data_IF_020721238747
#
_entry.id   IF_020721238747
#
_cell.length_a   1.000
_cell.length_b   1.000
_cell.length_c   1.000
_cell.angle_alpha   90.00
_cell.angle_beta   90.00
_cell.angle_gamma   90.00
#
_symmetry.space_group_name_H-M   'P 1'
#
loop_
_entity.id
_entity.type
_entity.pdbx_description
1 polymer ?
#
# COMPACT_ATOMS: atom_id res chain seq x y z
N UNK A 1 3.62 -40.15 15.13
CA UNK A 1 2.70 -39.19 14.92
C UNK A 1 2.36 -37.88 15.03
N UNK A 2 2.45 -36.95 16.47
CA UNK A 2 1.79 -35.77 16.63
C UNK A 2 3.37 -34.96 16.03
N UNK A 3 4.34 -35.45 15.66
CA UNK A 3 5.62 -34.51 15.30
C UNK A 3 5.58 -34.73 14.25
N UNK A 4 5.29 -35.48 13.38
CA UNK A 4 4.55 -35.25 11.51
C UNK A 4 3.79 -34.42 11.62
N UNK A 5 2.61 -34.29 11.95
CA UNK A 5 1.54 -33.35 12.13
C UNK A 5 2.15 -32.33 11.94
N UNK A 6 2.79 -31.61 13.14
CA UNK A 6 3.35 -30.26 13.47
C UNK A 6 4.29 -29.99 12.25
N UNK A 7 5.26 -30.87 11.83
CA UNK A 7 6.33 -30.44 10.91
C UNK A 7 5.80 -30.49 9.47
N UNK A 8 4.58 -31.24 9.42
CA UNK A 8 3.51 -31.03 8.39
C UNK A 8 3.31 -29.95 7.93
N UNK A 9 2.37 -29.25 9.29
CA UNK A 9 1.55 -27.90 9.16
C UNK A 9 2.55 -26.99 9.31
N UNK A 10 3.30 -26.58 9.59
CA UNK A 10 4.21 -25.89 9.18
C UNK A 10 5.28 -25.50 8.11
N UNK A 11 5.55 -27.08 7.48
CA UNK A 11 6.07 -27.39 6.16
C UNK A 11 4.99 -26.64 4.60
N UNK A 12 3.81 -26.55 5.07
CA UNK A 12 2.62 -25.98 4.71
C UNK A 12 2.38 -24.50 4.74
N UNK A 13 2.72 -23.82 5.72
CA UNK A 13 2.76 -22.44 6.35
C UNK A 13 3.93 -21.85 5.46
N UNK A 14 4.98 -22.73 4.64
CA UNK A 14 5.95 -21.95 4.26
C UNK A 14 5.96 -21.90 2.71
N UNK A 15 5.12 -22.69 2.17
CA UNK A 15 4.87 -22.77 0.80
C UNK A 15 4.41 -21.57 0.25
N UNK A 16 3.60 -20.75 0.99
CA UNK A 16 2.72 -19.65 0.75
C UNK A 16 3.53 -18.65 0.35
N UNK A 17 4.79 -18.17 0.45
CA UNK A 17 5.34 -17.07 0.36
C UNK A 17 6.23 -16.83 -0.89
N UNK A 18 5.63 -17.26 -1.77
CA UNK A 18 6.56 -17.42 -2.98
C UNK A 18 6.19 -15.96 -3.69
N UNK A 19 5.33 -15.28 -3.80
CA UNK A 19 5.05 -14.58 -5.10
C UNK A 19 4.96 -13.11 -4.29
N UNK A 20 5.25 -12.62 -3.33
CA UNK A 20 5.14 -11.13 -2.78
C UNK A 20 6.35 -10.67 -3.07
N UNK A 21 6.50 -10.00 -4.22
CA UNK A 21 7.59 -9.14 -4.99
C UNK A 21 7.28 -7.83 -4.55
N UNK A 22 7.52 -7.44 -3.43
CA UNK A 22 7.58 -5.62 -3.06
C UNK A 22 8.51 -4.79 -3.85
N UNK A 23 7.96 -4.31 -4.56
CA UNK A 23 9.18 -3.41 -5.45
C UNK A 23 10.45 -2.63 -4.40
N UNK A 24 9.53 -2.13 -3.23
CA UNK A 24 10.77 -1.72 -2.24
C UNK A 24 10.65 -1.79 -0.84
N UNK A 25 11.45 -1.77 0.24
CA UNK A 25 11.32 -1.96 1.11
C UNK A 25 10.13 -1.21 1.96
N UNK A 26 10.09 0.50 1.49
CA UNK A 26 8.77 1.04 1.94
C UNK A 26 7.61 0.82 1.56
N UNK A 27 7.16 -0.01 0.76
CA UNK A 27 5.82 -0.63 -0.04
C UNK A 27 6.10 -1.93 1.26
N UNK A 28 6.83 -2.84 1.86
CA UNK A 28 6.78 -3.46 2.95
C UNK A 28 6.35 -3.05 4.01
N UNK A 29 7.04 -2.11 4.26
CA UNK A 29 7.03 -1.26 6.02
C UNK A 29 5.67 -0.39 5.76
N UNK A 30 5.14 0.40 4.64
CA UNK A 30 3.39 0.74 4.40
C UNK A 30 2.47 -0.54 4.74
N UNK A 31 2.57 -1.57 4.05
CA UNK A 31 1.53 -2.66 4.32
C UNK A 31 1.71 -3.26 5.32
N UNK A 32 2.84 -3.40 6.22
CA UNK A 32 3.24 -3.97 8.06
C UNK A 32 2.74 -3.14 8.55
N UNK A 33 2.56 -1.73 8.44
CA UNK A 33 2.24 -1.08 9.79
C UNK A 33 0.78 -0.72 9.49
N UNK A 34 -0.03 -0.96 10.68
CA UNK A 34 -1.43 -1.19 10.87
C UNK A 34 -1.97 0.11 12.01
N UNK A 35 -2.81 0.55 11.74
CA UNK A 35 -3.92 2.11 12.03
C UNK A 35 -4.73 1.50 13.39
N UNK A 36 -4.89 2.46 14.05
CA UNK A 36 -5.51 2.26 15.34
C UNK A 36 -6.44 2.34 14.95
N UNK A 37 -7.55 1.51 14.23
CA UNK A 37 -8.93 1.16 14.11
C UNK A 37 -9.58 -0.19 14.63
N UNK A 38 -10.84 0.52 14.82
CA UNK A 38 -12.20 -0.89 15.40
C UNK A 38 -13.30 0.11 15.64
N UNK A 39 -13.79 -0.54 17.02
CA UNK A 39 -14.70 0.58 17.25
C UNK A 39 -14.58 1.88 17.80
N UNK A 40 -16.15 2.51 17.16
CA UNK A 40 -15.75 3.76 18.49
C UNK A 40 -15.48 3.59 19.44
N UNK A 41 -15.92 2.92 20.47
CA UNK A 41 -15.04 3.06 21.66
C UNK A 41 -13.96 2.40 22.31
N UNK A 42 -13.63 1.41 21.07
CA UNK A 42 -12.06 0.95 21.09
C UNK A 42 -11.03 2.03 20.88
N UNK A 43 -11.54 2.96 19.73
CA UNK A 43 -10.66 4.21 19.37
C UNK A 43 -10.71 5.23 20.35
N UNK A 44 -11.67 5.70 21.08
CA UNK A 44 -11.91 6.29 21.96
C UNK A 44 -11.20 6.38 23.31
N UNK A 45 -10.76 5.16 23.44
CA UNK A 45 -9.58 4.48 24.70
C UNK A 45 -8.07 4.52 24.10
N UNK A 46 -7.86 4.63 22.92
CA UNK A 46 -6.64 4.41 22.05
C UNK A 46 -6.41 3.06 22.56
N UNK A 47 -7.01 1.82 21.73
CA UNK A 47 -7.11 0.76 21.52
C UNK A 47 -6.87 -0.19 23.26
N UNK A 48 -6.64 0.56 24.67
CA UNK A 48 -6.45 -0.27 25.20
C UNK A 48 -7.92 -1.59 25.92
N UNK A 49 -8.29 -1.75 25.07
CA UNK A 49 -9.10 -3.04 25.59
C UNK A 49 -8.31 -4.33 25.73
N UNK A 50 -7.35 -4.46 25.98
CA UNK A 50 -6.65 -5.85 25.40
C UNK A 50 -7.17 -6.64 26.71
N UNK A 51 -7.32 -6.49 28.01
CA UNK A 51 -7.40 -6.57 28.80
C UNK A 51 -8.69 -6.54 29.55
N UNK A 52 -9.57 -5.38 29.08
CA UNK A 52 -10.78 -5.13 29.54
C UNK A 52 -11.83 -5.80 28.94
N UNK A 53 -11.84 -6.27 27.81
CA UNK A 53 -12.43 -6.72 26.89
C UNK A 53 -14.07 -6.50 26.75
N UNK A 54 -15.08 -6.89 26.04
CA UNK A 54 -15.88 -6.24 25.95
C UNK A 54 -16.57 -5.56 24.89
N UNK A 55 -15.75 -5.80 23.78
CA UNK A 55 -15.82 -4.49 22.25
C UNK A 55 -15.01 -5.62 21.08
N UNK A 56 -16.11 -5.51 20.38
CA UNK A 56 -15.97 -6.36 19.46
C UNK A 56 -14.04 -5.96 18.51
N UNK A 57 -13.47 -4.88 18.61
CA UNK A 57 -12.37 -4.90 18.06
C UNK A 57 -11.54 -5.90 19.00
N UNK A 58 -11.38 -5.88 20.18
CA UNK A 58 -10.73 -7.13 20.50
C UNK A 58 -10.29 -8.29 19.89
N UNK A 59 -11.65 -8.96 19.15
CA UNK A 59 -11.77 -10.19 17.93
C UNK A 59 -10.29 -10.00 17.29
N UNK A 60 -10.20 -8.72 17.12
CA UNK A 60 -8.54 -8.75 16.48
C UNK A 60 -6.99 -8.16 17.28
N UNK A 61 -7.23 -7.98 18.15
CA UNK A 61 -6.21 -8.15 19.48
C UNK A 61 -5.76 -9.21 20.32
N UNK A 62 -7.05 -9.35 20.81
CA UNK A 62 -7.22 -10.54 22.50
C UNK A 62 -8.34 -11.13 22.29
N UNK A 63 -8.77 -11.83 21.28
CA UNK A 63 -9.68 -12.73 21.43
C UNK A 63 -10.31 -13.28 22.71
N UNK A 64 -9.89 -13.76 23.71
CA UNK A 64 -10.55 -13.34 25.01
C UNK A 64 -11.26 -12.60 25.30
N UNK A 65 -11.60 -11.39 25.26
CA UNK A 65 -12.25 -10.21 25.01
C UNK A 65 -13.68 -10.69 25.05
N UNK A 66 -14.22 -11.58 23.71
CA UNK A 66 -15.35 -11.52 23.36
C UNK A 66 -15.82 -12.71 24.57
N UNK A 67 -15.25 -13.27 25.19
CA UNK A 67 -15.79 -13.93 26.59
C UNK A 67 -16.26 -13.16 27.77
N UNK A 68 -16.09 -11.95 27.73
CA UNK A 68 -16.80 -11.08 28.59
C UNK A 68 -18.02 -10.34 28.76
N UNK A 69 -18.60 -10.82 27.12
CA UNK A 69 -20.11 -10.43 27.12
C UNK A 69 -21.03 -10.71 27.68
N UNK A 70 -21.74 -10.24 27.98
CA UNK A 70 -23.17 -10.85 28.60
C UNK A 70 -24.38 -10.92 27.97
N UNK A 71 -24.36 -10.01 27.11
CA UNK A 71 -25.69 -10.25 26.46
C UNK A 71 -24.89 -9.99 24.33
N UNK A 72 -26.12 -10.23 23.75
CA UNK A 72 -25.35 -10.66 22.68
C UNK A 72 -25.38 -8.80 22.12
N UNK A 73 -24.58 -8.77 20.73
CA UNK A 73 -24.22 -7.13 20.48
C UNK A 73 -24.35 -7.24 19.33
N UNK A 74 -24.67 -5.84 18.29
CA UNK A 74 -24.48 -5.78 16.80
C UNK A 74 -23.73 -4.17 16.90
N UNK A 75 -22.82 -4.31 16.86
CA UNK A 75 -22.31 -3.12 16.30
C UNK A 75 -22.05 -2.66 14.93
N UNK A 76 -21.70 -1.61 15.13
CA UNK A 76 -21.67 -0.56 13.12
C UNK A 76 -20.69 0.27 13.66
N UNK A 77 -19.66 0.98 13.35
CA UNK A 77 -18.99 2.17 13.03
C UNK A 77 -18.49 2.67 12.10
N UNK A 78 -18.75 3.93 11.41
CA UNK A 78 -18.58 4.80 10.25
C UNK A 78 -17.40 5.29 10.47
N UNK A 79 -16.52 6.07 9.96
CA UNK A 79 -15.62 6.98 10.26
C UNK A 79 -15.82 8.34 9.00
N UNK A 80 -15.65 9.37 9.34
CA UNK A 80 -15.27 10.19 8.65
C UNK A 80 -13.66 11.00 8.96
N UNK A 81 -13.33 10.51 7.64
CA UNK A 81 -11.41 10.52 7.31
C UNK A 81 -11.30 12.23 6.64
N UNK A 82 -10.30 12.82 7.41
CA UNK A 82 -10.06 13.94 6.40
C UNK A 82 -8.19 14.18 6.60
N UNK A 83 -7.79 13.92 5.58
CA UNK A 83 -6.68 13.73 5.29
C UNK A 83 -5.85 15.35 4.84
N UNK A 84 -5.13 16.32 5.44
CA UNK A 84 -4.57 17.27 4.64
C UNK A 84 -2.84 16.93 4.96
N UNK A 85 -2.50 16.96 3.28
CA UNK A 85 -1.30 16.93 3.15
C UNK A 85 -0.51 18.55 2.75
N UNK A 86 0.70 18.61 3.27
CA UNK A 86 0.84 19.69 2.91
C UNK A 86 2.80 19.45 2.78
N UNK A 87 3.34 19.63 1.13
CA UNK A 87 4.71 19.73 1.11
C UNK A 87 4.88 20.93 -0.20
N UNK A 88 6.22 20.98 0.52
CA UNK A 88 6.66 22.40 -0.56
C UNK A 88 5.72 23.52 -0.53
N UNK A 89 4.89 23.87 0.66
CA UNK A 89 4.07 24.94 0.60
C UNK A 89 2.45 24.59 -1.06
N UNK A 90 2.51 23.60 -1.18
CA UNK A 90 1.72 23.41 -2.16
C UNK A 90 0.62 22.42 -0.61
N UNK A 91 -0.75 22.42 -0.63
CA UNK A 91 -1.33 21.60 0.03
C UNK A 91 -2.71 20.60 -0.55
N UNK A 92 -2.53 19.53 -0.59
CA UNK A 92 -3.39 18.37 -0.73
C UNK A 92 -4.69 18.11 0.17
N UNK A 93 -5.92 17.96 0.21
CA UNK A 93 -6.68 17.24 0.91
C UNK A 93 -7.44 16.59 0.20
N UNK A 94 -8.03 15.33 1.24
CA UNK A 94 -8.94 13.76 1.14
C UNK A 94 -9.65 13.68 1.99
N UNK A 95 -10.96 13.91 1.31
CA UNK A 95 -12.19 13.36 2.59
C UNK A 95 -12.41 12.24 2.20
N UNK A 96 -13.01 11.08 2.89
CA UNK A 96 -13.73 9.87 2.69
C UNK A 96 -14.37 9.45 4.07
N UNK A 97 -15.89 9.02 3.21
CA UNK A 97 -16.04 7.97 4.55
C UNK A 97 -16.10 7.37 4.53
N UNK A 98 -15.83 6.45 5.88
CA UNK A 98 -15.08 4.39 5.54
C UNK A 98 -16.00 4.07 6.47
N UNK A 99 -16.47 2.66 6.04
CA UNK A 99 -17.02 1.68 6.84
C UNK A 99 -15.62 1.18 8.11
N UNK A 100 -15.76 1.40 9.20
CA UNK A 100 -14.58 0.50 10.28
C UNK A 100 -14.68 -0.31 10.72
N UNK A 101 -15.82 -0.42 11.11
CA UNK A 101 -16.22 -2.02 12.08
C UNK A 101 -17.88 -2.37 11.84
N UNK A 102 -18.34 -3.66 11.72
CA UNK A 102 -19.30 -4.13 12.04
C UNK A 102 -19.25 -5.20 12.87
N UNK A 103 -19.72 -5.77 13.13
CA UNK A 103 -19.69 -6.83 14.05
C UNK A 103 -21.05 -7.61 14.73
N UNK A 104 -20.59 -8.56 15.25
CA UNK A 104 -22.03 -9.35 15.57
C UNK A 104 -21.43 -10.67 16.83
N UNK A 105 -21.60 -9.88 18.05
CA UNK A 105 -21.67 -10.95 18.81
C UNK A 105 -22.50 -11.74 19.60
N UNK A 106 -22.83 -12.41 19.81
CA UNK A 106 -23.53 -13.89 20.52
C UNK A 106 -23.36 -14.45 21.54
N UNK A 107 -23.75 -13.94 22.39
CA UNK A 107 -23.55 -14.36 24.39
C UNK A 107 -24.56 -15.82 24.63
N UNK A 108 -24.22 -16.50 24.76
CA UNK A 108 -24.97 -17.48 25.52
C UNK A 108 -24.25 -18.14 26.95
N UNK A 109 -25.53 -18.09 27.82
CA UNK A 109 -25.08 -18.26 29.23
C UNK A 109 -25.43 -19.74 29.47
N UNK A 110 -24.42 -20.57 30.71
CA UNK A 110 -25.20 -21.41 30.69
C UNK A 110 -25.72 -21.57 31.88
N UNK A 111 -25.75 -21.32 32.73
CA UNK A 111 -26.46 -20.81 34.24
C UNK A 111 -25.87 -21.24 34.97
N UNK A 112 -24.68 -21.88 34.82
CA UNK A 112 -24.21 -22.20 35.96
C UNK A 112 -22.81 -21.46 36.23
N UNK A 113 -22.34 -20.50 37.90
CA UNK A 113 -21.60 -20.03 38.36
C UNK A 113 -20.09 -20.80 38.73
N UNK A 114 -20.07 -22.19 38.73
CA UNK A 114 -18.80 -22.60 38.29
C UNK A 114 -18.47 -23.59 37.13
N UNK A 115 -17.37 -23.26 36.63
CA UNK A 115 -16.75 -24.29 35.40
C UNK A 115 -17.15 -22.84 34.26
N UNK A 116 -17.53 -23.40 33.01
CA UNK A 116 -17.72 -22.91 32.08
C UNK A 116 -19.32 -22.10 32.05
N UNK A 117 -19.38 -20.69 32.32
CA UNK A 117 -20.07 -19.58 32.72
C UNK A 117 -20.99 -19.20 31.62
N UNK A 118 -20.32 -19.14 30.62
CA UNK A 118 -20.53 -18.74 29.22
C UNK A 118 -19.53 -19.18 28.15
N UNK A 119 -19.83 -19.01 27.02
CA UNK A 119 -19.70 -19.08 25.96
C UNK A 119 -20.26 -18.19 24.86
N UNK A 120 -19.56 -17.61 24.05
CA UNK A 120 -19.78 -16.93 23.06
C UNK A 120 -18.73 -16.91 21.86
N UNK A 121 -19.77 -16.51 21.06
CA UNK A 121 -18.79 -16.49 19.50
C UNK A 121 -19.26 -15.57 18.96
N UNK A 122 -18.41 -15.02 17.61
CA UNK A 122 -19.09 -14.01 16.84
C UNK A 122 -18.33 -13.39 15.59
N UNK A 123 -18.69 -12.83 14.84
CA UNK A 123 -17.97 -12.56 13.62
C UNK A 123 -17.89 -10.70 13.67
N UNK A 124 -16.72 -10.33 13.15
CA UNK A 124 -15.98 -9.21 12.77
C UNK A 124 -15.78 -8.52 11.68
N UNK A 125 -16.30 -7.50 11.21
CA UNK A 125 -15.42 -6.65 10.05
C UNK A 125 -14.92 -5.64 10.23
N UNK A 126 -13.25 -5.54 10.32
CA UNK A 126 -12.85 -4.18 10.87
C UNK A 126 -11.56 -3.90 9.80
N UNK A 127 -11.82 -2.72 9.11
CA UNK A 127 -10.72 -1.47 8.34
C UNK A 127 -9.38 -1.26 9.24
N UNK A 128 -8.48 -2.71 9.06
CA UNK A 128 -7.02 -2.11 9.67
C UNK A 128 -6.91 -0.97 9.03
N UNK A 129 -6.44 -0.90 8.00
CA UNK A 129 -5.56 0.59 7.44
C UNK A 129 -6.49 1.06 6.56
N UNK A 130 -5.94 2.23 6.29
CA UNK A 130 -6.63 3.39 4.73
C UNK A 130 -5.29 3.87 4.18
N UNK A 131 -5.42 3.40 3.32
CA UNK A 131 -4.33 4.13 2.50
C UNK A 131 -4.67 5.71 1.59
N UNK A 132 -5.69 6.02 1.73
CA UNK A 132 -6.39 7.00 0.97
C UNK A 132 -5.57 8.57 1.27
N UNK A 133 -4.94 8.88 0.44
CA UNK A 133 -4.13 10.39 0.89
C UNK A 133 -3.79 10.23 -0.92
N UNK A 134 -3.54 11.97 -0.50
CA UNK A 134 -3.37 12.81 -1.98
C UNK A 134 -2.05 13.89 -1.68
N UNK A 135 -1.16 13.82 -2.10
CA UNK A 135 -0.08 14.74 -2.17
C UNK A 135 0.17 15.40 -3.37
N UNK A 136 0.75 16.81 -3.18
CA UNK A 136 1.19 17.53 -4.54
C UNK A 136 2.04 18.61 -3.90
N UNK A 137 2.63 18.80 -5.26
CA UNK A 137 3.62 19.56 -4.93
C UNK A 137 4.47 20.03 -5.98
N UNK A 138 4.97 21.29 -6.46
CA UNK A 138 5.40 21.99 -7.19
C UNK A 138 6.45 22.72 -6.87
N UNK A 139 7.60 22.35 -7.89
CA UNK A 139 8.92 23.42 -7.69
C UNK A 139 9.58 23.84 -9.29
N UNK A 140 10.25 25.07 -8.95
CA UNK A 140 10.68 24.84 -10.19
C UNK A 140 12.34 24.40 -9.74
N UNK A 141 12.84 24.36 -10.71
CA UNK A 141 14.33 23.47 -11.13
C UNK A 141 15.03 23.69 -12.33
N UNK A 142 16.46 23.56 -11.94
CA UNK A 142 17.16 23.50 -13.24
C UNK A 142 17.53 21.67 -13.88
N UNK A 143 16.83 20.57 -13.48
CA UNK A 143 16.99 19.56 -13.44
C UNK A 143 15.61 19.21 -14.07
N UNK A 144 15.52 18.64 -15.50
CA UNK A 144 14.54 17.84 -15.91
C UNK A 144 14.45 16.22 -15.70
N UNK A 145 13.49 15.67 -15.68
CA UNK A 145 13.35 13.95 -15.68
C UNK A 145 14.05 13.44 -17.56
N UNK A 146 13.71 14.08 -18.08
CA UNK A 146 14.46 14.19 -19.62
C UNK A 146 16.14 14.05 -19.44
N UNK A 147 16.38 14.78 -18.37
CA UNK A 147 18.12 14.59 -18.38
C UNK A 147 18.40 13.02 -17.30
N UNK A 148 17.49 13.07 -16.47
CA UNK A 148 17.79 12.03 -16.00
C UNK A 148 17.68 10.42 -16.59
N UNK A 149 16.43 10.30 -17.80
CA UNK A 149 16.12 9.48 -18.74
C UNK A 149 17.24 9.35 -19.69
N UNK A 150 17.60 10.45 -19.99
CA UNK A 150 18.84 10.05 -21.10
C UNK A 150 19.69 9.67 -20.47
N UNK A 151 20.56 10.19 -19.96
CA UNK A 151 21.91 9.34 -18.68
C UNK A 151 21.53 7.91 -18.63
N UNK A 152 20.29 8.14 -18.14
CA UNK A 152 19.51 6.12 -18.04
C UNK A 152 19.79 5.55 -19.20
N UNK A 153 19.00 6.14 -20.20
CA UNK A 153 19.43 4.94 -21.39
C UNK A 153 20.89 5.04 -21.72
N UNK A 154 21.73 6.22 -21.91
CA UNK A 154 23.31 5.80 -21.95
C UNK A 154 24.01 5.12 -21.19
N UNK A 155 23.63 5.17 -20.31
CA UNK A 155 23.95 3.80 -19.09
C UNK A 155 23.43 2.38 -19.12
N UNK A 156 22.30 2.22 -19.25
CA UNK A 156 21.69 0.95 -19.75
C UNK A 156 22.17 0.16 -21.12
N UNK A 157 22.74 1.22 -22.30
CA UNK A 157 23.43 0.37 -23.13
C UNK A 157 24.43 -0.26 -23.38
N UNK A 158 24.99 -0.35 -21.69
CA UNK A 158 26.97 -0.29 -21.96
C UNK A 158 27.43 0.12 -22.64
N UNK A 159 28.87 -0.67 -22.98
CA UNK A 159 30.04 -0.36 -23.92
C UNK A 159 29.26 -0.09 -25.43
N UNK A 160 28.24 -1.10 -26.21
CA UNK A 160 27.81 -1.06 -27.18
C UNK A 160 27.14 0.18 -27.69
N UNK A 161 26.79 0.77 -26.66
CA UNK A 161 25.36 1.88 -26.57
C UNK A 161 24.40 0.87 -27.57
N UNK A 162 23.13 2.12 -27.71
CA UNK A 162 22.28 1.90 -28.17
C UNK A 162 22.26 2.54 -29.69
N UNK A 163 21.83 2.20 -30.96
CA UNK A 163 21.97 3.29 -31.69
C UNK A 163 20.31 3.34 -31.91
N UNK A 164 20.27 4.60 -32.25
CA UNK A 164 18.79 5.43 -32.69
C UNK A 164 17.64 4.49 -33.39
N UNK A 165 18.27 3.66 -34.10
CA UNK A 165 17.74 2.71 -35.05
C UNK A 165 17.00 1.80 -34.23
N UNK A 166 17.00 1.35 -32.72
CA UNK A 166 16.72 0.24 -31.74
C UNK A 166 15.23 0.77 -31.70
N UNK A 167 14.68 2.18 -31.42
CA UNK A 167 13.55 2.75 -31.33
C UNK A 167 13.23 3.14 -32.62
N UNK A 168 13.11 2.85 -33.56
CA UNK A 168 12.16 2.91 -34.85
C UNK A 168 11.63 2.51 -34.76
N UNK A 169 10.27 2.37 -35.30
CA UNK A 169 8.57 2.08 -35.89
C UNK A 169 9.24 0.30 -36.08
N UNK A 170 10.31 0.26 -37.37
CA UNK A 170 10.57 -1.16 -37.80
C UNK A 170 10.53 -1.89 -36.56
N UNK A 171 11.06 -1.66 -35.57
CA UNK A 171 11.65 -2.30 -34.43
C UNK A 171 10.39 -2.81 -33.65
N UNK A 172 10.01 -3.65 -32.95
CA UNK A 172 9.37 -3.84 -31.46
C UNK A 172 9.83 -3.73 -30.25
N UNK A 173 10.73 -2.36 -30.53
CA UNK A 173 11.36 -2.15 -28.90
C UNK A 173 10.35 -2.76 -27.75
N UNK A 174 8.84 -2.79 -27.88
CA UNK A 174 8.52 -3.13 -26.96
C UNK A 174 8.52 -4.17 -25.92
N UNK A 175 8.82 -5.37 -27.16
CA UNK A 175 9.72 -6.59 -26.68
C UNK A 175 10.91 -7.25 -26.50
N UNK A 176 11.85 -6.08 -27.12
CA UNK A 176 13.25 -6.14 -26.51
C UNK A 176 13.47 -5.96 -25.14
N UNK A 177 13.63 -7.18 -24.56
CA UNK A 177 13.76 -7.07 -22.85
C UNK A 177 15.14 -6.31 -22.79
N UNK A 178 16.19 -6.01 -23.40
CA UNK A 178 17.75 -5.56 -23.37
C UNK A 178 17.39 -4.31 -23.00
N UNK A 179 15.83 -3.51 -23.67
CA UNK A 179 15.96 -1.75 -23.73
C UNK A 179 15.13 -1.65 -22.46
N UNK A 180 15.49 -0.54 -21.49
CA UNK A 180 14.88 -0.75 -20.55
C UNK A 180 13.45 0.56 -21.06
N UNK A 181 12.02 -0.10 -19.99
CA UNK A 181 10.83 0.81 -20.76
C UNK A 181 10.77 2.19 -20.88
N UNK A 182 11.29 2.37 -19.39
CA UNK A 182 11.72 4.03 -19.59
C UNK A 182 12.21 4.63 -20.14
N UNK A 183 13.27 4.10 -20.90
CA UNK A 183 13.84 4.51 -22.34
C UNK A 183 12.92 4.83 -23.51
N UNK A 184 12.40 3.81 -23.44
CA UNK A 184 11.24 3.35 -24.69
C UNK A 184 10.08 4.54 -24.76
N UNK A 185 9.73 4.61 -23.28
CA UNK A 185 8.51 6.03 -23.06
C UNK A 185 9.35 7.08 -23.34
N UNK A 186 10.65 7.28 -22.95
CA UNK A 186 11.30 8.56 -23.10
C UNK A 186 11.54 9.07 -24.37
N UNK A 187 11.62 8.04 -25.29
CA UNK A 187 12.26 8.18 -27.12
C UNK A 187 10.81 8.62 -27.70
N UNK A 188 9.38 8.01 -27.31
CA UNK A 188 8.26 7.82 -28.07
C UNK A 188 7.60 9.02 -27.81
N UNK A 189 7.65 9.28 -26.17
CA UNK A 189 7.49 10.95 -25.77
C UNK A 189 8.00 11.98 -26.21
N UNK A 190 9.17 11.55 -26.86
CA UNK A 190 9.92 12.72 -26.93
C UNK A 190 10.71 13.48 -25.96
N UNK A 191 11.03 13.04 -25.15
CA UNK A 191 11.23 13.75 -24.17
C UNK A 191 12.85 13.57 -24.25
N UNK A 192 13.80 12.89 -24.76
CA UNK A 192 15.31 12.06 -24.93
C UNK A 192 14.89 12.36 -27.18
N UNK A 193 15.90 12.79 -27.38
CA UNK A 193 16.39 12.65 -29.06
C UNK A 193 17.95 12.16 -28.95
N UNK A 194 18.14 11.77 -29.87
CA UNK A 194 19.58 11.18 -30.29
C UNK A 194 20.09 12.26 -30.93
N UNK A 195 21.38 13.08 -30.20
CA UNK A 195 22.24 14.13 -30.77
C UNK A 195 22.64 13.94 -32.46
N UNK A 196 22.60 14.62 -33.48
CA UNK A 196 23.60 14.42 -34.38
C UNK A 196 24.90 14.70 -34.92
N UNK A 197 25.78 14.43 -35.49
CA UNK A 197 26.84 14.79 -35.77
C UNK A 197 26.78 15.79 -36.97
N UNK A 198 27.74 16.17 -37.37
CA UNK A 198 27.97 17.38 -38.87
C UNK A 198 27.58 16.98 -39.67
N UNK A 199 26.80 16.01 -40.05
CA UNK A 199 26.92 14.93 -41.35
C UNK A 199 25.74 13.89 -41.19
N UNK A 200 24.78 14.80 -39.95
CA UNK A 200 23.45 14.69 -39.67
C UNK A 200 23.42 12.87 -39.47
N UNK A 201 24.52 12.33 -38.64
CA UNK A 201 23.81 10.90 -38.31
C UNK A 201 24.07 10.86 -36.95
N UNK A 202 23.34 10.05 -36.69
CA UNK A 202 23.16 9.69 -35.11
C UNK A 202 24.55 9.33 -34.60
N UNK A 203 24.48 9.58 -33.28
CA UNK A 203 25.89 9.53 -32.56
C UNK A 203 25.53 8.28 -31.56
N UNK A 204 26.07 7.45 -31.92
CA UNK A 204 25.76 6.19 -30.72
C UNK A 204 25.87 6.60 -29.53
N UNK A 205 25.14 5.88 -28.69
CA UNK A 205 24.86 5.90 -27.27
C UNK A 205 24.51 7.22 -26.48
N UNK A 206 24.39 8.50 -27.11
CA UNK A 206 24.55 9.49 -27.07
C UNK A 206 22.92 10.10 -26.67
N UNK A 207 22.17 10.64 -25.82
CA UNK A 207 21.12 10.97 -25.47
C UNK A 207 21.11 12.21 -25.06
N UNK A 208 20.37 13.14 -25.68
CA UNK A 208 19.78 14.69 -25.06
C UNK A 208 18.74 14.79 -24.79
N UNK A 209 18.39 15.54 -23.19
CA UNK A 209 16.76 15.68 -22.94
C UNK A 209 16.02 16.81 -24.03
N UNK A 210 15.01 16.81 -23.75
CA UNK A 210 13.95 18.03 -24.87
C UNK A 210 14.61 19.33 -23.97
N UNK A 211 15.21 19.38 -22.89
CA UNK A 211 15.38 20.60 -22.17
C UNK A 211 16.64 20.80 -22.50
N UNK A 212 17.82 20.32 -22.87
CA UNK A 212 18.81 20.89 -23.52
C UNK A 212 18.93 20.99 -24.87
N UNK A 213 17.84 20.96 -25.56
CA UNK A 213 17.78 21.24 -26.90
C UNK A 213 16.84 22.69 -27.26
N UNK A 214 16.35 22.46 -25.70
CA UNK A 214 15.71 24.32 -25.50
C UNK A 214 17.02 25.19 -25.22
N UNK A 215 18.09 24.96 -24.28
CA UNK A 215 19.02 25.38 -24.26
C UNK A 215 20.35 25.65 -25.40
N UNK A 216 20.16 25.28 -25.96
CA UNK A 216 21.11 24.78 -27.01
C UNK A 216 20.17 25.64 -28.32
N UNK A 217 19.08 25.81 -28.53
CA UNK A 217 18.11 26.97 -29.05
C UNK A 217 17.69 28.18 -28.09
N UNK A 218 18.61 29.21 -26.83
CA UNK A 218 18.61 29.67 -26.53
C UNK A 218 17.14 30.28 -25.93
N UNK A 219 16.16 28.85 -25.83
CA UNK A 219 15.16 29.12 -24.95
C UNK A 219 15.28 29.78 -23.57
N UNK A 220 15.99 28.51 -22.85
CA UNK A 220 16.32 28.62 -21.33
C UNK A 220 15.79 27.09 -20.92
N UNK A 221 16.69 27.21 -19.47
CA UNK A 221 16.20 25.32 -19.22
C UNK A 221 16.04 25.31 -17.81
N UNK A 222 14.66 26.58 -17.51
CA UNK A 222 14.40 25.98 -16.47
C UNK A 222 12.96 25.36 -16.71
N UNK A 223 12.48 24.88 -15.60
CA UNK A 223 11.79 23.64 -15.56
C UNK A 223 10.56 24.27 -14.39
N UNK A 224 9.36 24.10 -14.32
CA UNK A 224 8.91 23.86 -13.35
C UNK A 224 8.05 22.37 -13.24
N UNK A 225 8.45 21.89 -11.92
CA UNK A 225 8.31 20.55 -11.76
C UNK A 225 7.02 20.21 -11.13
N UNK A 226 5.96 19.79 -11.27
CA UNK A 226 4.60 19.57 -10.23
C UNK A 226 4.69 17.82 -10.31
N UNK A 227 4.51 17.26 -9.11
CA UNK A 227 4.40 15.89 -8.80
C UNK A 227 3.26 15.84 -8.45
N UNK A 228 1.94 14.80 -8.41
CA UNK A 228 0.79 14.33 -7.85
C UNK A 228 1.12 12.62 -7.56
N UNK A 229 0.66 12.44 -6.14
CA UNK A 229 0.58 11.46 -5.88
C UNK A 229 -1.00 11.10 -5.33
N UNK A 230 -1.45 9.90 -5.71
CA UNK A 230 -3.00 9.57 -5.15
C UNK A 230 -2.84 8.14 -4.85
N UNK A 231 -2.84 7.95 -3.31
CA UNK A 231 -3.17 6.93 -2.75
C UNK A 231 -4.76 6.47 -2.36
N UNK A 232 -4.49 5.22 -3.04
CA UNK A 232 -5.98 4.65 -2.57
C UNK A 232 -5.89 3.20 -1.87
N UNK A 233 -7.07 2.59 -1.71
CA UNK A 233 -7.01 1.37 -1.13
C UNK A 233 -7.20 0.97 0.81
N UNK A 234 -7.23 -0.34 0.97
CA UNK A 234 -7.42 -0.41 2.31
C UNK A 234 -6.71 -2.14 2.77
N UNK A 235 -6.35 -2.41 4.04
CA UNK A 235 -6.08 -3.37 4.54
C UNK A 235 -7.19 -3.63 5.43
N UNK A 236 -8.24 -4.58 5.16
CA UNK A 236 -9.39 -5.29 5.86
C UNK A 236 -9.39 -6.47 6.08
N UNK A 237 -10.20 -6.60 7.60
CA UNK A 237 -9.58 -7.81 8.62
C UNK A 237 -10.96 -8.62 8.55
N UNK A 238 -11.16 -9.96 8.56
CA UNK A 238 -12.77 -10.49 8.48
C UNK A 238 -12.31 -11.48 9.70
N UNK A 239 -12.89 -11.27 11.45
CA UNK A 239 -12.51 -12.12 11.95
C UNK A 239 -13.89 -13.36 12.13
N UNK A 240 -13.69 -14.07 12.45
CA UNK A 240 -14.68 -15.80 13.55
C UNK A 240 -14.10 -15.66 14.83
N UNK A 241 -14.71 -15.69 15.69
CA UNK A 241 -14.27 -15.54 16.81
C UNK A 241 -15.18 -16.61 17.83
N UNK A 242 -14.38 -17.43 18.66
CA UNK A 242 -15.12 -18.27 19.77
C UNK A 242 -14.42 -17.86 20.94
N UNK A 243 -14.94 -17.96 22.31
CA UNK A 243 -14.34 -17.61 23.83
C UNK A 243 -15.41 -18.28 24.46
N UNK A 244 -14.83 -18.18 26.10
CA UNK A 244 -15.28 -19.24 27.11
C UNK A 244 -14.84 -18.50 28.45
N UNK A 245 -16.07 -18.32 29.17
CA UNK A 245 -15.55 -17.84 30.51
C UNK A 245 -15.80 -18.80 31.39
N UNK A 246 -14.55 -18.74 32.23
CA UNK A 246 -14.51 -20.14 33.33
C UNK A 246 -14.54 -19.53 34.36
N UNK A 247 -15.64 -19.56 35.57
CA UNK A 247 -15.88 -19.27 36.99
C UNK A 247 -15.77 -18.01 36.92
N UNK A 248 -15.47 -17.08 35.79
CA UNK A 248 -15.94 -15.43 35.77
C UNK A 248 -14.09 -14.87 36.41
N UNK A 249 -13.34 -15.66 36.24
CA UNK A 249 -12.12 -15.92 36.57
C UNK A 249 -10.97 -16.11 35.31
N UNK A 250 -11.24 -16.68 34.51
CA UNK A 250 -10.36 -17.29 33.19
C UNK A 250 -11.39 -17.28 31.88
N UNK A 251 -10.64 -16.23 31.19
CA UNK A 251 -11.72 -15.96 30.01
C UNK A 251 -10.72 -16.24 29.05
N UNK A 252 -10.81 -16.98 28.13
CA UNK A 252 -10.42 -17.58 27.15
C UNK A 252 -10.55 -17.80 25.38
N UNK A 253 -10.13 -17.14 24.65
CA UNK A 253 -10.17 -17.06 23.59
C UNK A 253 -9.51 -17.20 22.28
N UNK A 254 -9.72 -17.26 21.03
CA UNK A 254 -9.41 -17.79 19.55
C UNK A 254 -10.19 -17.10 18.42
N UNK A 255 -9.52 -16.42 17.52
CA UNK A 255 -9.84 -16.09 16.46
C UNK A 255 -8.99 -16.24 15.26
N UNK A 256 -10.01 -16.96 14.47
CA UNK A 256 -9.52 -16.95 12.82
C UNK A 256 -9.72 -16.00 11.95
N UNK A 257 -8.83 -15.07 11.37
CA UNK A 257 -8.87 -13.76 10.89
C UNK A 257 -8.30 -14.16 9.22
N UNK A 258 -9.13 -13.59 8.27
CA UNK A 258 -8.94 -13.29 7.26
C UNK A 258 -8.51 -11.89 6.81
N UNK A 259 -7.47 -11.78 6.19
CA UNK A 259 -6.63 -10.45 5.92
C UNK A 259 -7.24 -10.14 4.14
N UNK A 260 -7.68 -9.12 3.78
CA UNK A 260 -7.42 -8.43 2.57
C UNK A 260 -6.50 -7.22 2.24
N UNK A 261 -5.75 -6.91 1.44
CA UNK A 261 -4.86 -5.86 1.01
C UNK A 261 -5.92 -5.62 -0.44
N UNK A 262 -5.49 -4.66 -0.21
CA UNK A 262 -6.08 -3.68 -1.73
C UNK A 262 -4.96 -1.97 -1.78
N UNK A 263 -4.38 -2.09 -2.80
CA UNK A 263 -3.48 -0.61 -2.40
C UNK A 263 -2.79 -0.36 -3.98
N UNK A 264 -3.89 0.98 -3.84
CA UNK A 264 -3.17 1.76 -5.76
C UNK A 264 -2.78 3.49 -4.81
N UNK A 265 -1.52 3.26 -5.92
CA UNK A 265 -0.80 4.20 -6.13
C UNK A 265 -0.72 4.98 -7.74
N UNK A 266 -1.34 6.11 -7.82
CA UNK A 266 -0.85 6.60 -9.03
C UNK A 266 -0.22 8.17 -9.17
N UNK A 267 0.87 8.02 -9.29
CA UNK A 267 1.87 9.45 -9.79
C UNK A 267 2.23 9.86 -11.13
N UNK A 268 1.80 11.19 -10.66
CA UNK A 268 1.63 12.09 -12.13
C UNK A 268 2.82 13.13 -12.06
N UNK A 269 3.56 12.82 -13.02
CA UNK A 269 4.98 13.41 -12.91
C UNK A 269 4.55 15.12 -14.21
N UNK A 270 4.76 16.44 -13.71
CA UNK A 270 4.48 16.98 -14.63
C UNK A 270 5.47 17.77 -15.50
N UNK A 271 6.13 18.19 -15.56
CA UNK A 271 7.44 19.13 -16.32
C UNK A 271 6.77 20.40 -17.61
N UNK A 272 6.84 21.77 -16.68
CA UNK A 272 6.59 22.60 -17.75
C UNK A 272 7.58 23.60 -17.93
N UNK A 273 7.92 23.55 -19.11
CA UNK A 273 9.23 24.06 -19.60
C UNK A 273 8.76 25.81 -19.72
N UNK A 274 9.83 26.67 -20.09
CA UNK A 274 9.81 28.17 -20.86
C UNK A 274 9.09 28.27 -21.79
N UNK A 275 9.03 27.55 -22.84
CA UNK A 275 8.10 27.54 -24.29
C UNK A 275 6.77 27.09 -24.10
N UNK A 276 6.63 26.95 -22.53
CA UNK A 276 4.97 26.32 -22.27
C UNK A 276 4.81 24.90 -23.17
N UNK A 277 6.02 24.23 -23.05
CA UNK A 277 5.53 22.69 -23.39
C UNK A 277 5.32 22.08 -22.55
N UNK A 278 4.92 20.53 -21.82
CA UNK A 278 4.81 20.02 -21.56
C UNK A 278 4.47 18.57 -21.30
N UNK A 279 5.65 18.27 -20.27
CA UNK A 279 5.69 16.62 -20.49
C UNK A 279 4.96 15.88 -19.33
N UNK A 280 4.13 14.85 -19.65
CA UNK A 280 3.49 14.52 -18.32
C UNK A 280 3.81 12.95 -18.11
N UNK A 281 4.59 12.14 -17.39
CA UNK A 281 4.89 10.91 -17.50
C UNK A 281 3.80 10.28 -15.88
N UNK A 282 2.92 9.41 -15.83
CA UNK A 282 1.96 8.76 -15.48
C UNK A 282 2.35 7.23 -15.12
N UNK A 283 2.57 7.22 -13.53
CA UNK A 283 2.82 5.54 -13.38
C UNK A 283 1.23 5.33 -12.47
N UNK A 284 1.23 3.90 -12.87
CA UNK A 284 -0.04 3.35 -11.89
C UNK A 284 1.19 1.70 -11.34
N UNK A 285 0.55 2.09 -9.90
CA UNK A 285 1.54 1.21 -9.12
C UNK A 285 0.32 0.26 -8.56
N UNK A 286 -0.22 -1.15 -8.38
CA UNK A 286 -1.41 -1.38 -7.93
C UNK A 286 -0.42 -3.18 -7.27
N UNK A 287 -1.31 -3.22 -6.34
CA UNK A 287 -0.85 -4.77 -5.38
C UNK A 287 -2.35 -5.25 -4.18
N UNK A 288 -2.36 -6.45 -5.06
CA UNK A 288 -3.42 -7.07 -4.12
C UNK A 288 -2.87 -8.20 -3.03
N UNK A 289 -3.11 -8.48 -2.36
CA UNK A 289 -2.95 -9.47 -1.53
C UNK A 289 -4.59 -9.73 -0.72
N UNK A 290 -3.54 -11.27 -0.11
CA UNK A 290 -4.57 -12.13 1.17
C UNK A 290 -3.91 -12.92 1.94
N UNK A 291 -4.14 -12.71 2.84
CA UNK A 291 -3.81 -13.37 4.09
C UNK A 291 -4.65 -14.25 5.27
N UNK A 292 -3.83 -15.21 6.07
CA UNK A 292 -4.92 -15.25 7.41
C UNK A 292 -4.23 -15.20 8.45
N UNK A 293 -4.67 -15.11 9.85
CA UNK A 293 -3.79 -15.22 10.96
C UNK A 293 -4.55 -16.47 12.11
N UNK A 294 -4.35 -17.02 12.97
CA UNK A 294 -5.14 -17.55 14.00
C UNK A 294 -4.80 -17.11 15.19
N UNK A 295 -5.54 -15.92 16.45
CA UNK A 295 -4.73 -15.24 17.41
C UNK A 295 -5.71 -16.45 18.26
N UNK A 296 -4.62 -16.49 19.27
CA UNK A 296 -5.48 -17.10 20.49
C UNK A 296 -5.20 -15.86 21.82
N UNK A 297 -6.22 -15.59 23.04
CA UNK A 297 -5.79 -14.56 23.75
C UNK A 297 -6.69 -15.59 25.10
N UNK A 298 -6.13 -15.02 26.07
CA UNK A 298 -6.60 -15.49 27.81
C UNK A 298 -6.47 -14.14 28.63
N UNK A 299 -7.73 -13.56 29.23
CA UNK A 299 -7.91 -12.69 30.18
C UNK A 299 -8.10 -13.70 31.83
N UNK A 300 -7.06 -13.13 32.69
CA UNK A 300 -7.15 -13.60 34.11
C UNK A 300 -7.75 -12.42 34.82
N UNK A 301 -8.68 -12.55 35.82
CA UNK A 301 -9.57 -11.94 36.69
C UNK A 301 -9.63 -12.10 38.21
N UNK A 302 -8.71 -12.08 38.86
CA UNK A 302 -7.79 -13.02 40.10
C UNK A 302 -8.87 -12.14 41.04
#
# INVERSE_FOLDING_TARGET
>A
MKKIIITSLCALGIMSFANAQFQSEYDALKVAQTDLNGTARFMSVAGAMGALGGDASTLFYNPAGIATYRSSELTFTGNLNWNNTSALGSMASRFLFNLNNVSYISAYKTGSENGLVAFNWGFAYNRAKTFDKNIRYSTNSNLSLGDFLANYTEISGNAAGYTASVFDEDNDVYRDQRVPWASVLAWDGMMIANPQDESNNSINNQYESYRNNLISQSIGGGVQNTYTIAERGSVNEYAFSGGANISNILQLGVSFVLLNLDYQMESIFEEKFENNSTYKYTSLYQTDGSGFSIKVGAIARP
#
